data_IF_554024407754
#
_entry.id   IF_554024407754
#
_cell.length_a   1.000
_cell.length_b   1.000
_cell.length_c   1.000
_cell.angle_alpha   90.00
_cell.angle_beta   90.00
_cell.angle_gamma   90.00
#
_symmetry.space_group_name_H-M   'P 1'
#
loop_
_entity.id
_entity.type
_entity.pdbx_description
1 polymer ?
#
# COMPACT_ATOMS: atom_id res chain seq x y z
N UNK A 1 16.03 10.94 -20.93
CA UNK A 1 15.17 10.02 -20.88
C UNK A 1 13.93 9.97 -20.25
N UNK A 2 12.52 10.06 -20.97
CA UNK A 2 11.49 9.99 -20.35
C UNK A 2 11.46 8.78 -19.73
N UNK A 3 11.46 8.71 -18.59
CA UNK A 3 10.66 7.90 -17.95
C UNK A 3 9.38 7.74 -17.88
N UNK A 4 8.87 6.04 -17.80
CA UNK A 4 7.12 6.10 -18.11
C UNK A 4 6.71 6.78 -16.91
N UNK A 5 5.72 7.35 -16.64
CA UNK A 5 5.37 7.56 -15.33
C UNK A 5 4.32 6.86 -14.43
N UNK A 6 5.03 6.76 -13.35
CA UNK A 6 4.31 5.57 -12.25
C UNK A 6 4.18 6.54 -11.06
N UNK A 7 3.07 7.35 -10.81
CA UNK A 7 2.39 7.77 -9.87
C UNK A 7 1.58 7.13 -8.46
N UNK A 8 2.39 7.09 -7.40
CA UNK A 8 1.92 6.43 -5.97
C UNK A 8 1.40 7.84 -5.58
N UNK A 9 0.33 7.23 -5.15
CA UNK A 9 -1.05 8.31 -3.88
C UNK A 9 -0.78 7.80 -2.89
N UNK A 10 -0.50 8.56 -1.64
CA UNK A 10 -0.02 8.17 -0.44
C UNK A 10 -0.51 9.01 0.63
N UNK A 11 -0.41 8.77 1.84
CA UNK A 11 -1.42 9.64 2.84
C UNK A 11 -2.42 8.77 4.14
N UNK A 12 -2.53 9.50 5.04
CA UNK A 12 -3.17 8.42 6.00
C UNK A 12 -4.36 7.87 5.63
N UNK A 13 -4.98 6.96 6.41
CA UNK A 13 -6.14 6.29 6.58
C UNK A 13 -7.29 7.36 6.54
N UNK A 14 -8.24 6.77 5.72
CA UNK A 14 -9.47 8.13 5.61
C UNK A 14 -9.26 9.20 4.31
N UNK A 15 -7.99 9.80 4.07
CA UNK A 15 -7.43 10.81 3.27
C UNK A 15 -8.80 10.73 1.94
N UNK A 16 -8.46 9.45 1.17
CA UNK A 16 -8.84 9.57 0.20
C UNK A 16 -8.32 9.20 -1.04
N UNK A 17 -7.25 8.55 -0.43
CA UNK A 17 -6.29 7.69 -1.72
C UNK A 17 -7.16 6.90 -2.66
N UNK A 18 -7.91 6.05 -2.46
CA UNK A 18 -8.67 4.59 -3.17
C UNK A 18 -9.16 6.15 -4.34
N UNK A 19 -9.86 6.81 -3.89
CA UNK A 19 -11.01 7.69 -4.91
C UNK A 19 -10.29 8.63 -5.80
N UNK A 20 -8.79 9.38 -5.10
CA UNK A 20 -8.17 10.01 -6.19
C UNK A 20 -7.05 9.28 -7.18
N UNK A 21 -6.72 8.23 -6.74
CA UNK A 21 -5.44 7.37 -7.72
C UNK A 21 -6.73 6.67 -8.40
N UNK A 22 -7.96 6.24 -8.40
CA UNK A 22 -9.33 6.16 -9.16
C UNK A 22 -9.30 7.36 -10.39
N UNK A 23 -9.71 7.92 -9.69
CA UNK A 23 -9.74 9.44 -10.65
C UNK A 23 -8.39 9.97 -11.75
N UNK A 24 -7.43 9.59 -11.12
CA UNK A 24 -6.30 10.16 -11.97
C UNK A 24 -6.07 8.94 -13.28
N UNK A 25 -6.14 7.88 -12.49
CA UNK A 25 -5.78 6.78 -13.69
C UNK A 25 -7.02 6.74 -14.56
N UNK A 26 -8.39 6.86 -14.66
CA UNK A 26 -9.61 7.36 -15.54
C UNK A 26 -9.14 8.51 -16.01
N UNK A 27 -9.25 9.52 -15.81
CA UNK A 27 -8.80 10.73 -16.53
C UNK A 27 -7.87 10.82 -17.10
N UNK A 28 -6.27 10.38 -16.60
CA UNK A 28 -5.28 10.31 -17.31
C UNK A 28 -5.12 8.87 -18.27
N UNK A 29 -5.83 8.06 -18.42
CA UNK A 29 -6.09 6.61 -19.17
C UNK A 29 -5.16 5.92 -18.83
N UNK A 30 -3.87 5.72 -17.74
CA UNK A 30 -3.16 4.98 -16.73
C UNK A 30 -3.71 3.62 -16.02
N UNK A 31 -2.94 2.60 -15.90
CA UNK A 31 -3.44 1.59 -15.18
C UNK A 31 -3.58 1.71 -13.55
N UNK A 32 -4.31 1.45 -13.31
CA UNK A 32 -4.23 1.53 -11.83
C UNK A 32 -4.02 0.17 -11.18
N UNK A 33 -3.25 0.16 -9.82
CA UNK A 33 -2.45 -0.66 -9.14
C UNK A 33 -3.23 -0.30 -8.08
N UNK A 34 -4.31 -1.11 -7.57
CA UNK A 34 -4.70 -1.08 -6.04
C UNK A 34 -3.96 -2.38 -5.08
N UNK A 35 -4.00 -1.83 -3.69
CA UNK A 35 -3.72 -2.21 -2.63
C UNK A 35 -4.52 -3.27 -2.71
N UNK A 36 -3.88 -4.76 -2.19
CA UNK A 36 -4.76 -5.57 -1.79
C UNK A 36 -4.68 -5.69 -0.30
N UNK A 37 -5.75 -5.52 0.49
CA UNK A 37 -5.72 -5.58 2.02
C UNK A 37 -6.77 -6.89 2.26
N UNK A 38 -7.75 -7.17 1.73
CA UNK A 38 -8.45 -8.09 2.23
C UNK A 38 -8.16 -9.60 2.08
N UNK A 39 -7.35 -9.56 1.39
CA UNK A 39 -7.13 -10.99 0.47
C UNK A 39 -5.58 -11.79 1.94
N UNK A 40 -5.72 -10.82 3.11
CA UNK A 40 -4.46 -10.84 4.11
C UNK A 40 -5.47 -12.15 4.92
N UNK A 41 -5.20 -13.69 4.79
CA UNK A 41 -5.26 -14.73 5.91
C UNK A 41 -4.99 -14.31 7.35
N UNK A 42 -4.02 -13.72 7.94
CA UNK A 42 -3.61 -13.29 9.01
C UNK A 42 -4.35 -12.04 9.67
N UNK A 43 -5.26 -11.34 8.93
CA UNK A 43 -5.59 -9.83 9.24
C UNK A 43 -6.69 -9.84 10.54
N UNK A 44 -7.64 -11.02 10.51
CA UNK A 44 -8.49 -11.13 11.35
C UNK A 44 -8.19 -11.54 12.68
N UNK A 45 -6.60 -12.55 13.35
CA UNK A 45 -6.10 -12.27 13.95
C UNK A 45 -5.06 -11.31 14.38
N UNK A 46 -4.52 -11.18 13.69
CA UNK A 46 -3.72 -9.96 13.50
C UNK A 46 -4.50 -8.75 14.66
N UNK A 47 -5.50 -8.72 14.55
CA UNK A 47 -6.53 -7.43 14.94
C UNK A 47 -6.73 -8.09 16.72
N UNK A 48 -7.01 -9.39 17.01
CA UNK A 48 -6.81 -10.07 17.93
C UNK A 48 -5.61 -9.66 18.79
N UNK A 49 -4.41 -10.16 18.26
CA UNK A 49 -3.08 -10.73 19.16
C UNK A 49 -2.23 -9.90 17.86
N UNK A 50 -1.91 -8.46 18.23
CA UNK A 50 -1.03 -7.65 17.03
C UNK A 50 0.54 -8.57 16.90
N UNK A 51 0.49 -8.75 18.52
CA UNK A 51 2.19 -9.15 19.18
C UNK A 51 2.73 -10.37 18.40
N UNK A 52 1.46 -11.37 18.28
CA UNK A 52 1.73 -12.95 17.75
C UNK A 52 1.68 -12.66 16.35
N UNK A 53 0.50 -12.17 15.55
CA UNK A 53 0.44 -12.44 14.87
C UNK A 53 1.00 -10.88 13.42
N UNK A 54 1.73 -10.05 14.09
CA UNK A 54 2.17 -8.98 13.32
C UNK A 54 3.22 -9.19 12.39
N UNK A 55 3.90 -10.09 12.75
CA UNK A 55 4.92 -10.84 11.67
C UNK A 55 4.65 -11.88 10.41
N UNK A 56 3.56 -12.78 10.53
CA UNK A 56 3.02 -12.84 9.62
C UNK A 56 2.01 -12.04 8.73
N UNK A 57 1.44 -10.63 9.05
CA UNK A 57 0.56 -9.91 8.81
C UNK A 57 1.66 -9.45 7.58
N UNK A 58 2.32 -8.60 7.75
CA UNK A 58 3.34 -7.66 7.38
C UNK A 58 4.27 -8.60 6.28
N UNK A 59 4.69 -9.34 6.49
CA UNK A 59 5.53 -10.32 5.59
C UNK A 59 4.10 -10.73 4.71
N UNK A 60 3.17 -11.11 4.81
CA UNK A 60 2.21 -11.20 3.79
C UNK A 60 2.28 -10.12 2.61
N UNK A 61 1.73 -8.95 3.37
CA UNK A 61 1.57 -7.45 2.27
C UNK A 61 2.77 -7.45 1.69
N UNK A 62 3.91 -7.83 2.25
CA UNK A 62 4.96 -7.81 1.61
C UNK A 62 4.93 -8.33 0.50
N UNK A 63 5.18 -9.49 0.43
CA UNK A 63 5.45 -10.80 -0.44
C UNK A 63 3.93 -9.92 -1.80
N UNK A 64 3.01 -10.12 -1.51
CA UNK A 64 2.09 -9.50 -2.49
C UNK A 64 2.24 -7.79 -3.17
N UNK A 65 3.12 -7.32 -2.69
CA UNK A 65 3.28 -6.01 -3.30
C UNK A 65 4.69 -5.91 -3.65
N UNK A 66 5.33 -6.99 -3.42
CA UNK A 66 6.58 -7.44 -4.39
C UNK A 66 5.97 -8.05 -5.39
N UNK A 67 4.90 -9.32 -5.56
CA UNK A 67 4.23 -9.64 -6.79
C UNK A 67 4.01 -8.86 -7.62
N UNK A 68 2.70 -7.73 -7.01
CA UNK A 68 2.06 -6.67 -7.66
C UNK A 68 3.32 -5.72 -8.33
N UNK A 69 4.18 -5.31 -7.82
CA UNK A 69 5.31 -4.10 -8.99
C UNK A 69 5.74 -5.30 -9.67
N UNK A 70 6.33 -6.30 -9.70
CA UNK A 70 7.32 -7.17 -10.67
C UNK A 70 5.90 -7.22 -11.72
N UNK A 71 4.66 -7.70 -11.70
CA UNK A 71 3.42 -8.12 -12.40
C UNK A 71 3.29 -6.13 -13.54
N UNK A 72 3.35 -5.30 -12.75
CA UNK A 72 3.59 -3.99 -13.46
C UNK A 72 4.47 -3.54 -14.12
N UNK A 73 5.38 -3.79 -13.67
CA UNK A 73 6.95 -3.83 -14.51
C UNK A 73 6.83 -4.12 -15.71
N UNK A 74 6.75 -6.19 -15.65
CA UNK A 74 6.64 -6.87 -16.61
C UNK A 74 5.70 -6.44 -17.74
N UNK A 75 4.19 -5.87 -16.74
CA UNK A 75 3.28 -5.84 -17.69
C UNK A 75 3.05 -4.55 -18.43
N UNK A 76 3.16 -3.65 -17.91
CA UNK A 76 3.29 -2.18 -18.20
C UNK A 76 4.49 -1.41 -18.23
N UNK A 77 5.37 -1.14 -16.75
CA UNK A 77 6.06 -0.26 -16.98
C UNK A 77 7.31 -0.17 -18.55
N UNK A 78 7.57 -1.52 -18.62
CA UNK A 78 8.39 -2.18 -19.28
C UNK A 78 7.83 -1.69 -21.10
N UNK A 79 7.06 -1.59 -21.37
CA UNK A 79 5.60 -1.62 -22.54
C UNK A 79 6.01 0.14 -22.68
N UNK A 80 6.69 0.89 -21.88
CA UNK A 80 5.56 2.16 -21.73
C UNK A 80 4.22 2.60 -21.50
N UNK A 81 3.64 1.90 -20.66
CA UNK A 81 2.05 1.98 -20.40
C UNK A 81 2.20 2.47 -18.73
N UNK A 82 1.69 3.90 -18.50
CA UNK A 82 2.04 4.39 -17.27
C UNK A 82 0.82 3.96 -15.99
N UNK A 83 1.33 3.98 -15.27
CA UNK A 83 0.78 3.59 -14.11
C UNK A 83 0.49 4.43 -12.83
N UNK A 84 -0.84 4.40 -12.10
CA UNK A 84 -1.00 4.88 -10.47
C UNK A 84 -1.57 3.88 -9.69
N UNK A 85 -0.82 4.04 -8.54
CA UNK A 85 -0.96 3.22 -7.56
C UNK A 85 -1.39 4.07 -6.03
N UNK A 86 -2.12 3.00 -5.43
CA UNK A 86 -2.72 3.93 -4.76
C UNK A 86 -2.09 3.39 -2.71
N UNK A 87 -0.64 3.09 -3.38
CA UNK A 87 0.04 2.83 -2.29
C UNK A 87 1.47 2.73 -2.85
N UNK A 88 2.25 3.25 -1.56
CA UNK A 88 4.15 3.04 -2.37
C UNK A 88 4.64 2.19 -1.27
N UNK A 89 5.53 1.31 -1.73
CA UNK A 89 5.93 0.37 -1.25
C UNK A 89 6.50 0.58 0.46
N UNK A 90 7.03 1.96 0.19
CA UNK A 90 7.47 2.22 1.45
C UNK A 90 6.53 1.95 2.90
N UNK A 91 5.56 1.94 2.37
CA UNK A 91 4.40 1.98 3.58
C UNK A 91 4.58 0.54 4.58
N UNK A 92 4.85 -0.41 3.38
CA UNK A 92 5.64 -1.73 4.45
C UNK A 92 6.78 -1.48 5.40
N UNK A 93 7.91 -0.82 5.20
CA UNK A 93 8.71 -0.34 6.45
C UNK A 93 8.48 0.10 7.53
N UNK A 94 7.55 1.42 7.04
CA UNK A 94 6.99 1.93 7.98
C UNK A 94 6.11 1.48 8.99
N UNK A 95 4.62 0.60 8.50
CA UNK A 95 4.26 -0.21 9.57
C UNK A 95 4.65 -1.23 10.32
N UNK A 96 5.70 -2.06 9.79
CA UNK A 96 6.91 -3.02 10.10
C UNK A 96 7.64 -2.68 12.00
N UNK A 97 7.78 -1.28 11.79
CA UNK A 97 8.70 -0.48 12.44
C UNK A 97 7.64 -0.50 13.89
N UNK A 98 6.59 -0.04 13.29
CA UNK A 98 5.52 0.16 14.39
C UNK A 98 4.91 -0.58 15.12
N UNK A 99 4.65 -1.89 14.20
CA UNK A 99 3.51 -3.17 14.62
C UNK A 99 4.74 -4.41 15.43
N UNK A 100 6.36 -4.69 14.53
CA UNK A 100 7.07 -5.47 15.21
C UNK A 100 8.13 -5.08 16.46
N UNK A 101 7.71 -6.33 16.94
CA UNK A 101 9.17 -6.47 17.90
C UNK A 101 10.45 -6.40 17.54
N UNK A 102 11.65 -5.71 17.94
CA UNK A 102 13.08 -5.45 17.54
C UNK A 102 13.69 -6.61 16.57
N UNK A 103 13.89 -7.70 17.33
CA UNK A 103 13.66 -9.41 16.42
C UNK A 103 12.94 -9.46 15.16
N UNK A 104 11.94 -9.08 15.27
CA UNK A 104 11.38 -9.50 13.78
C UNK A 104 11.08 -8.68 13.09
N UNK A 105 11.30 -7.15 13.51
CA UNK A 105 11.84 -6.12 12.83
C UNK A 105 12.65 -6.56 11.74
N UNK A 106 14.41 -6.66 12.72
CA UNK A 106 15.65 -6.80 12.06
C UNK A 106 15.49 -7.74 10.89
N UNK A 107 14.73 -8.83 11.24
CA UNK A 107 14.37 -9.67 10.04
C UNK A 107 13.50 -9.53 8.70
N UNK A 108 12.60 -8.76 8.85
CA UNK A 108 11.61 -8.28 7.96
C UNK A 108 12.20 -6.96 7.22
N UNK A 109 13.24 -6.04 7.86
CA UNK A 109 13.87 -5.27 7.22
C UNK A 109 15.00 -5.94 6.13
N UNK A 110 15.77 -6.54 6.43
CA UNK A 110 16.52 -7.76 6.03
C UNK A 110 15.78 -8.44 4.42
N UNK A 111 14.36 -8.49 4.68
CA UNK A 111 13.44 -9.46 3.68
C UNK A 111 13.11 -7.94 2.83
N UNK A 112 12.70 -7.24 3.83
CA UNK A 112 12.06 -6.14 2.72
C UNK A 112 13.75 -5.71 1.61
N UNK A 113 14.43 -5.48 2.07
CA UNK A 113 15.62 -4.63 1.12
C UNK A 113 15.83 -5.81 -0.08
N UNK A 114 15.75 -6.28 0.24
CA UNK A 114 16.60 -7.87 -0.74
C UNK A 114 14.98 -7.80 -1.36
N UNK A 115 13.72 -7.82 -1.44
CA UNK A 115 12.58 -8.05 -2.39
C UNK A 115 12.47 -6.35 -3.27
N UNK A 116 13.08 -5.49 -2.15
CA UNK A 116 12.66 -3.95 -2.93
C UNK A 116 13.41 -3.73 -3.68
N UNK A 117 14.71 -4.33 -3.82
CA UNK A 117 15.99 -3.88 -4.28
C UNK A 117 15.99 -3.74 -6.02
N UNK A 118 15.10 -4.42 -6.90
CA UNK A 118 14.90 -4.38 -8.42
C UNK A 118 13.94 -4.08 -8.76
N UNK A 119 12.60 -3.64 -7.56
CA UNK A 119 11.19 -3.37 -8.26
C UNK A 119 11.32 -2.18 -8.78
N UNK A 120 10.52 -1.47 -10.02
CA UNK A 120 10.17 -0.49 -9.96
C UNK A 120 9.76 0.40 -8.89
N UNK A 121 10.17 1.15 -8.68
CA UNK A 121 9.77 3.12 -7.63
C UNK A 121 9.02 4.05 -8.87
N UNK A 122 7.90 4.25 -8.18
CA UNK A 122 7.33 5.55 -8.56
C UNK A 122 7.86 6.64 -8.65
N UNK A 123 8.02 7.59 -9.62
CA UNK A 123 8.41 8.79 -9.89
C UNK A 123 7.99 10.39 -10.01
N UNK A 124 6.43 9.76 -9.64
CA UNK A 124 5.74 10.46 -8.89
C UNK A 124 5.28 10.27 -8.01
N UNK A 125 4.87 11.19 -6.56
CA UNK A 125 4.43 10.86 -5.35
C UNK A 125 3.61 11.51 -4.81
N UNK A 126 2.16 11.65 -4.83
CA UNK A 126 1.44 12.36 -4.18
C UNK A 126 0.85 12.39 -3.14
N UNK A 127 1.06 12.99 -2.20
CA UNK A 127 0.66 12.40 -1.05
C UNK A 127 -0.06 13.51 -0.45
N UNK A 128 -1.56 12.84 0.09
CA UNK A 128 -2.48 13.32 0.40
C UNK A 128 -2.46 13.83 1.88
N UNK A 129 -2.79 15.08 2.48
CA UNK A 129 -2.75 15.26 4.01
C UNK A 129 -4.42 15.96 4.41
N UNK A 130 -4.97 15.81 5.47
CA UNK A 130 -5.97 16.12 6.55
C UNK A 130 -5.66 16.15 7.73
N UNK A 131 -6.39 17.20 8.18
CA UNK A 131 -6.11 17.49 10.05
C UNK A 131 -6.85 16.11 10.57
N UNK A 132 -6.61 15.47 12.01
CA UNK A 132 -6.84 14.53 12.15
C UNK A 132 -8.23 14.27 12.59
N UNK A 133 -8.99 15.71 13.13
CA UNK A 133 -10.37 15.45 12.66
C UNK A 133 -11.20 15.36 11.71
N UNK A 134 -10.80 15.82 10.20
CA UNK A 134 -10.96 15.24 9.34
C UNK A 134 -10.86 13.66 8.90
N UNK A 135 -9.85 13.31 9.11
CA UNK A 135 -9.78 11.54 9.36
C UNK A 135 -10.63 11.03 10.02
N UNK A 136 -10.97 11.39 11.54
CA UNK A 136 -11.58 11.06 12.08
C UNK A 136 -13.21 10.98 12.04
N UNK A 137 -13.49 11.88 11.29
CA UNK A 137 -14.69 12.06 10.92
C UNK A 137 -14.78 11.08 9.66
N UNK A 138 -14.51 11.09 8.95
CA UNK A 138 -14.67 10.07 7.71
C UNK A 138 -14.14 8.35 7.62
N UNK A 139 -13.46 8.20 9.03
CA UNK A 139 -13.45 6.73 9.07
C UNK A 139 -14.98 6.91 10.09
N UNK A 140 -15.30 7.64 10.48
CA UNK A 140 -16.57 7.46 11.82
C UNK A 140 -18.12 6.81 10.38
N UNK A 141 -17.40 7.75 9.50
CA UNK A 141 -18.90 7.64 8.68
C UNK A 141 -18.41 6.61 7.55
N UNK A 142 -17.58 5.86 7.62
CA UNK A 142 -16.81 4.71 6.84
C UNK A 142 -18.14 3.53 7.59
N UNK A 143 -17.34 3.64 8.76
CA UNK A 143 -17.80 2.59 9.82
C UNK A 143 -18.98 2.21 9.75
N UNK A 144 -20.30 3.32 9.46
CA UNK A 144 -21.28 3.39 9.50
C UNK A 144 -22.30 2.77 8.09
N UNK A 145 -21.42 3.22 7.25
CA UNK A 145 -21.81 2.79 5.98
C UNK A 145 -21.31 1.39 5.59
N UNK A 146 -20.44 0.84 6.43
CA UNK A 146 -19.81 -0.50 5.81
C UNK A 146 -19.71 -1.52 7.15
N UNK A 147 -20.95 -1.76 7.43
CA UNK A 147 -21.28 -2.65 8.51
C UNK A 147 -20.94 -4.39 8.15
N UNK A 148 -20.13 -4.42 7.34
CA UNK A 148 -19.14 -5.19 6.44
C UNK A 148 -17.30 -5.40 5.99
N UNK A 149 -17.06 -4.27 6.62
CA UNK A 149 -15.72 -3.74 6.20
C UNK A 149 -15.14 -3.43 7.63
N UNK A 150 -14.67 -4.04 8.18
CA UNK A 150 -13.66 -3.30 9.29
C UNK A 150 -12.70 -3.19 8.71
N UNK A 151 -11.66 -1.58 8.71
CA UNK A 151 -10.50 -1.05 7.77
C UNK A 151 -10.51 -0.39 6.89
#
# INVERSE_FOLDING_TARGET
MNSTPFIAVEGPIGVGKTSLSHRLATYLQFHLLREIVEENPFLKDFYQNIDEWSFQTEMFFLCNRYKQLEDVEARFLTKQKPVVADYHVLKNIVFAKRTLHMKHYNKYERVYKVLTEDLPMPNIIVYLNASLETLLKRTDKQQLTDSSVAL
#
